data_IF_636284470358
#
_entry.id   IF_636284470358
#
_cell.length_a   1.000
_cell.length_b   1.000
_cell.length_c   1.000
_cell.angle_alpha   90.00
_cell.angle_beta   90.00
_cell.angle_gamma   90.00
#
_symmetry.space_group_name_H-M   'P 1'
#
loop_
_entity.id
_entity.type
_entity.pdbx_description
1 polymer ?
#
# COMPACT_ATOMS: atom_id res chain seq x y z
N UNK A 1 12.29 37.68 -6.22
CA UNK A 1 12.06 36.17 -7.04
C UNK A 1 11.22 35.40 -5.89
N UNK A 2 11.45 34.79 -4.58
CA UNK A 2 10.69 33.81 -3.85
C UNK A 2 9.63 34.85 -3.56
N UNK A 3 9.28 36.22 -3.56
CA UNK A 3 7.92 36.65 -3.15
C UNK A 3 7.10 36.41 -4.08
N UNK A 4 7.43 36.23 -5.73
CA UNK A 4 6.42 35.72 -6.48
C UNK A 4 6.39 34.68 -6.53
N UNK A 5 6.92 33.79 -6.30
CA UNK A 5 6.54 32.50 -6.00
C UNK A 5 5.58 31.97 -4.57
N UNK A 6 6.07 32.40 -4.25
CA UNK A 6 4.96 32.72 -2.69
C UNK A 6 3.58 33.04 -3.00
N UNK A 7 3.42 34.24 -3.60
CA UNK A 7 2.29 34.64 -4.31
C UNK A 7 1.73 33.97 -4.97
N UNK A 8 2.36 32.78 -6.12
CA UNK A 8 1.96 31.98 -7.55
C UNK A 8 1.41 30.77 -6.56
N UNK A 9 1.99 30.61 -5.15
CA UNK A 9 1.78 29.18 -4.42
C UNK A 9 0.23 29.45 -3.79
N UNK A 10 0.43 30.52 -3.17
CA UNK A 10 -1.46 31.10 -2.47
C UNK A 10 -2.58 31.28 -3.62
N UNK A 11 -1.99 32.03 -4.85
CA UNK A 11 -2.81 32.09 -5.75
C UNK A 11 -3.38 30.28 -6.93
N UNK A 12 -2.96 29.69 -6.35
CA UNK A 12 -3.06 27.81 -6.95
C UNK A 12 -3.55 27.50 -6.15
N UNK A 13 -3.84 27.47 -4.73
CA UNK A 13 -4.19 26.74 -3.80
C UNK A 13 -5.74 26.30 -4.44
N UNK A 14 -6.00 25.17 -4.16
CA UNK A 14 -7.60 24.51 -4.29
C UNK A 14 -7.59 23.52 -3.37
N UNK A 15 -8.28 22.66 -3.37
CA UNK A 15 -8.57 21.11 -2.31
C UNK A 15 -7.56 20.80 -2.18
N UNK A 16 -5.96 21.51 -2.29
CA UNK A 16 -4.83 20.48 -1.17
C UNK A 16 -3.92 20.22 -2.71
N UNK A 17 -2.50 20.43 -2.25
CA UNK A 17 -1.48 19.79 -3.10
C UNK A 17 -0.83 19.17 -2.35
N UNK A 18 -1.01 17.53 -2.43
CA UNK A 18 -0.55 16.27 -1.96
C UNK A 18 0.28 15.00 -3.03
N UNK A 19 1.30 14.37 -2.61
CA UNK A 19 1.40 13.06 -3.24
C UNK A 19 0.52 12.27 -3.25
N UNK A 20 0.82 11.68 -4.16
CA UNK A 20 -0.05 10.45 -4.55
C UNK A 20 0.19 9.42 -3.77
N UNK A 21 -0.83 8.66 -3.01
CA UNK A 21 -0.38 7.80 -1.92
C UNK A 21 -0.54 6.31 -2.95
N UNK A 22 -0.27 5.37 -2.88
CA UNK A 22 0.49 4.13 -3.75
C UNK A 22 -0.80 3.46 -2.80
N UNK A 23 -0.95 3.03 -1.96
CA UNK A 23 -1.94 1.86 -0.84
C UNK A 23 -3.34 2.53 -1.83
N UNK A 24 -3.19 3.65 -1.50
CA UNK A 24 -5.09 4.33 -1.86
C UNK A 24 -5.55 3.98 -3.73
N UNK A 25 -4.30 4.44 -4.28
CA UNK A 25 -4.68 4.28 -5.23
C UNK A 25 -4.27 2.66 -6.03
N UNK A 26 -3.66 1.82 -5.46
CA UNK A 26 -3.96 0.30 -5.65
C UNK A 26 -5.42 0.08 -5.11
N UNK A 27 -5.98 0.59 -4.18
CA UNK A 27 -7.30 0.25 -3.55
C UNK A 27 -8.49 0.64 -4.77
N UNK A 28 -8.32 1.60 -5.01
CA UNK A 28 -9.38 2.40 -6.33
C UNK A 28 -9.23 1.58 -7.54
N UNK A 29 -8.22 1.04 -7.93
CA UNK A 29 -7.73 0.12 -8.81
C UNK A 29 -8.36 -1.01 -9.02
N UNK A 30 -8.55 -1.65 -7.61
CA UNK A 30 -9.60 -3.27 -7.31
C UNK A 30 -11.06 -2.76 -7.69
N UNK A 31 -11.53 -2.02 -8.19
CA UNK A 31 -12.76 -1.58 -8.26
C UNK A 31 -13.16 -2.27 -9.80
N UNK A 32 -13.80 -2.75 -9.94
CA UNK A 32 -14.51 -3.66 -11.18
C UNK A 32 -15.66 -2.73 -11.75
N UNK A 33 -15.43 -2.91 -13.10
CA UNK A 33 -16.27 -1.63 -14.08
C UNK A 33 -17.91 -2.34 -13.63
N UNK A 34 -18.64 -1.91 -13.37
CA UNK A 34 -19.82 -1.77 -13.09
C UNK A 34 -20.52 -1.77 -13.95
N UNK A 35 -20.40 -1.00 -15.10
CA UNK A 35 -21.36 -0.49 -16.39
C UNK A 35 -20.94 -1.34 -17.66
N UNK A 36 -20.26 -1.66 -17.99
CA UNK A 36 -19.93 -2.20 -19.09
C UNK A 36 -19.46 -3.93 -19.28
N UNK A 37 -19.75 -4.78 -20.12
CA UNK A 37 -20.00 -6.16 -20.17
C UNK A 37 -18.30 -6.47 -20.39
N UNK A 38 -17.46 -5.20 -19.96
CA UNK A 38 -16.11 -5.82 -19.53
C UNK A 38 -15.67 -5.98 -18.40
N UNK A 39 -14.75 -7.25 -18.18
CA UNK A 39 -14.31 -8.20 -16.94
C UNK A 39 -12.81 -7.11 -16.63
N UNK A 40 -12.91 -5.21 -16.70
CA UNK A 40 -11.80 -5.12 -16.39
C UNK A 40 -11.69 -3.86 -15.06
N UNK A 41 -10.78 -3.08 -14.73
CA UNK A 41 -10.99 -2.15 -13.79
C UNK A 41 -11.92 -1.02 -14.49
N UNK A 42 -12.73 -0.02 -13.21
CA UNK A 42 -13.46 0.74 -13.59
C UNK A 42 -12.28 2.10 -13.24
N UNK A 43 -11.63 2.26 -12.99
CA UNK A 43 -10.41 3.15 -13.02
C UNK A 43 -8.97 2.47 -13.69
N UNK A 44 -8.78 2.46 -14.55
CA UNK A 44 -7.73 1.88 -15.68
C UNK A 44 -6.61 2.94 -15.38
N UNK A 45 -7.14 4.41 -15.40
CA UNK A 45 -5.42 5.25 -14.48
C UNK A 45 -4.97 4.80 -13.33
N UNK A 46 -5.56 4.24 -12.65
CA UNK A 46 -5.13 3.83 -11.32
C UNK A 46 -4.13 2.99 -11.63
N UNK A 47 -4.80 1.67 -11.87
CA UNK A 47 -3.79 0.74 -12.68
C UNK A 47 -2.62 0.94 -12.98
N UNK A 48 -2.79 2.18 -14.33
CA UNK A 48 -1.50 2.24 -15.25
C UNK A 48 -0.67 3.12 -14.21
N UNK A 49 -0.96 4.15 -13.77
CA UNK A 49 -0.03 4.64 -12.73
C UNK A 49 0.75 3.83 -11.60
N UNK A 50 0.32 3.10 -10.73
CA UNK A 50 0.96 1.56 -10.49
C UNK A 50 1.85 0.97 -10.92
N UNK A 51 1.86 0.65 -12.59
CA UNK A 51 2.83 0.02 -13.15
C UNK A 51 4.00 1.27 -13.58
N UNK A 52 3.97 2.42 -13.76
CA UNK A 52 4.57 3.58 -14.18
C UNK A 52 5.52 4.23 -12.86
N UNK A 53 4.98 3.99 -11.44
CA UNK A 53 5.74 4.40 -10.60
C UNK A 53 6.33 3.70 -9.54
N UNK A 54 7.05 2.32 -10.39
CA UNK A 54 7.43 1.19 -8.89
C UNK A 54 8.81 1.81 -9.11
N UNK A 55 9.62 1.99 -8.01
CA UNK A 55 10.74 1.75 -7.57
C UNK A 55 12.16 0.95 -7.97
N UNK A 56 13.06 1.60 -8.51
CA UNK A 56 14.49 1.18 -8.73
C UNK A 56 14.23 -0.56 -7.77
N UNK A 57 14.53 -0.41 -6.69
CA UNK A 57 14.34 -1.57 -5.65
C UNK A 57 13.34 -2.32 -5.81
N UNK A 58 12.28 -1.76 -6.54
CA UNK A 58 11.15 -2.72 -6.69
C UNK A 58 9.69 -2.62 -5.88
N UNK A 59 9.94 -1.30 -4.85
CA UNK A 59 8.95 -1.13 -3.94
C UNK A 59 7.96 -0.04 -4.72
N UNK A 60 7.11 -0.06 -3.74
CA UNK A 60 6.04 1.43 -3.95
C UNK A 60 6.55 2.35 -2.44
N UNK A 61 5.96 3.72 -2.85
CA UNK A 61 6.34 4.52 -1.53
C UNK A 61 6.58 5.46 -1.50
N UNK A 62 6.65 6.47 -0.93
CA UNK A 62 7.21 8.15 -0.64
C UNK A 62 8.75 8.39 -1.28
N UNK A 63 9.17 9.20 -0.99
CA UNK A 63 10.41 9.42 -1.46
C UNK A 63 11.50 9.31 -0.23
N UNK A 64 10.71 9.61 1.12
CA UNK A 64 11.60 9.53 2.12
C UNK A 64 11.26 7.86 2.42
N UNK A 65 12.29 7.49 3.07
CA UNK A 65 11.69 5.65 3.11
C UNK A 65 11.63 5.64 4.96
N UNK A 66 10.60 4.41 4.85
CA UNK A 66 9.87 4.18 5.65
C UNK A 66 9.77 2.56 5.74
N UNK A 67 10.14 2.17 6.75
CA UNK A 67 9.76 0.25 6.08
C UNK A 67 7.86 -0.19 6.29
N UNK A 68 7.60 0.79 7.16
CA UNK A 68 6.23 0.69 7.33
C UNK A 68 5.27 1.10 5.60
N UNK A 69 5.66 2.13 5.35
CA UNK A 69 5.65 2.92 4.18
C UNK A 69 6.00 2.28 2.42
N UNK A 70 6.79 1.63 3.01
CA UNK A 70 7.11 0.86 1.45
C UNK A 70 6.64 -0.96 1.62
N UNK A 71 6.53 -1.47 2.63
CA UNK A 71 5.66 -2.73 2.88
C UNK A 71 4.03 -2.55 2.54
N UNK A 72 3.59 -1.61 3.06
CA UNK A 72 2.29 -1.33 2.65
C UNK A 72 2.13 -0.87 1.48
N UNK A 73 2.57 0.21 1.08
CA UNK A 73 2.33 0.39 -0.40
C UNK A 73 2.38 -0.67 -1.40
N UNK A 74 3.34 -1.43 -1.05
CA UNK A 74 4.03 -2.39 -2.24
C UNK A 74 3.64 -3.39 -2.30
N UNK A 75 2.47 -4.17 -1.05
CA UNK A 75 2.01 -5.31 -1.36
C UNK A 75 0.29 -5.18 -1.72
N UNK A 76 -0.04 -3.45 -1.69
CA UNK A 76 -1.20 -2.86 -1.77
C UNK A 76 -1.10 -2.74 -3.48
N UNK A 77 -0.03 -2.62 -4.13
CA UNK A 77 0.89 -2.11 -5.43
C UNK A 77 0.31 -4.23 -6.10
N UNK A 78 0.70 -4.76 -6.17
CA UNK A 78 1.15 -6.35 -5.97
C UNK A 78 -0.29 -6.89 -6.02
N UNK A 79 -1.24 -6.67 -4.96
CA UNK A 79 -2.51 -7.49 -4.70
C UNK A 79 -3.31 -6.73 -6.15
N UNK A 80 -3.27 -5.63 -6.07
CA UNK A 80 -3.76 -4.77 -7.70
C UNK A 80 -3.45 -5.14 -8.72
N UNK A 81 -2.18 -5.08 -9.09
CA UNK A 81 -1.76 -6.03 -10.27
C UNK A 81 -1.70 -7.51 -10.43
N UNK A 82 -2.02 -8.36 -9.35
CA UNK A 82 -2.38 -9.61 -9.26
C UNK A 82 -3.57 -9.81 -9.20
N UNK A 83 -4.67 -9.30 -8.90
CA UNK A 83 -6.07 -9.25 -9.21
C UNK A 83 -6.35 -8.92 -10.90
N UNK A 84 -5.72 -8.57 -11.49
CA UNK A 84 -6.16 -8.14 -12.85
C UNK A 84 -5.47 -9.10 -14.26
N UNK A 85 -4.34 -9.97 -13.25
CA UNK A 85 -3.34 -10.49 -13.91
C UNK A 85 -2.46 -9.96 -14.73
N UNK A 86 -1.58 -8.61 -14.74
CA UNK A 86 -0.98 -7.63 -15.44
C UNK A 86 0.04 -8.10 -15.07
N UNK A 87 1.38 -7.29 -15.61
CA UNK A 87 2.98 -6.80 -15.36
C UNK A 87 3.63 -7.92 -14.31
N UNK A 88 3.27 -9.21 -14.40
CA UNK A 88 3.87 -10.71 -13.41
C UNK A 88 5.31 -9.89 -13.47
N UNK A 89 6.11 -9.65 -14.24
CA UNK A 89 7.45 -9.11 -13.63
C UNK A 89 7.84 -8.10 -12.54
N UNK A 90 6.66 -7.24 -12.79
CA UNK A 90 6.57 -6.03 -11.67
C UNK A 90 6.06 -6.54 -10.04
N UNK A 91 5.08 -7.53 -10.53
CA UNK A 91 4.65 -8.25 -9.26
C UNK A 91 5.86 -8.90 -8.66
N UNK A 92 6.84 -9.97 -9.05
CA UNK A 92 7.36 -10.47 -8.86
C UNK A 92 8.58 -9.39 -7.81
N UNK A 93 8.53 -8.30 -8.86
CA UNK A 93 10.06 -7.63 -7.86
C UNK A 93 9.40 -7.06 -6.77
N UNK A 94 8.07 -6.49 -6.53
CA UNK A 94 7.16 -5.94 -5.64
C UNK A 94 7.30 -7.17 -4.35
N UNK A 95 6.76 -8.65 -5.12
CA UNK A 95 6.63 -9.57 -3.45
C UNK A 95 8.52 -9.55 -3.25
N UNK A 96 8.98 -9.72 -4.03
CA UNK A 96 10.65 -10.06 -3.24
C UNK A 96 10.80 -9.09 -2.59
N UNK A 97 11.22 -7.59 -2.84
CA UNK A 97 11.13 -6.77 -1.93
C UNK A 97 10.62 -7.12 -0.45
N UNK A 98 9.18 -7.12 -0.39
CA UNK A 98 8.27 -7.56 0.85
C UNK A 98 8.79 -8.50 1.19
N UNK A 99 9.26 -9.52 0.65
CA UNK A 99 9.87 -10.65 1.52
C UNK A 99 11.31 -10.83 2.00
N UNK A 100 12.34 -10.19 1.22
CA UNK A 100 13.00 -9.18 1.89
C UNK A 100 13.44 -8.11 3.14
N UNK A 101 12.11 -8.15 3.18
CA UNK A 101 12.04 -6.50 3.97
C UNK A 101 11.20 -6.69 4.95
N UNK A 102 10.35 -7.42 5.26
CA UNK A 102 9.09 -7.49 5.87
C UNK A 102 10.21 -8.02 7.73
N UNK A 103 11.08 -8.59 7.77
CA UNK A 103 11.73 -8.72 9.05
C UNK A 103 12.99 -7.56 9.93
N UNK A 104 12.48 -6.53 8.98
CA UNK A 104 13.04 -5.20 9.46
C UNK A 104 11.68 -4.37 10.36
N UNK A 105 10.49 -4.72 10.24
CA UNK A 105 9.23 -4.64 10.73
C UNK A 105 9.44 -4.44 12.56
N UNK A 106 10.43 -5.72 13.01
CA UNK A 106 10.88 -5.54 14.30
C UNK A 106 12.04 -4.66 14.74
N UNK A 107 12.32 -4.32 14.23
CA UNK A 107 13.58 -2.79 13.89
C UNK A 107 13.50 -1.68 13.94
N UNK A 108 11.94 -0.89 13.83
CA UNK A 108 11.80 0.53 14.22
C UNK A 108 11.08 0.65 15.08
N UNK A 109 11.22 1.82 15.65
CA UNK A 109 10.55 2.27 16.78
C UNK A 109 8.71 2.68 16.45
N UNK A 110 7.85 2.26 17.65
CA UNK A 110 6.65 2.37 17.40
C UNK A 110 6.47 4.17 17.00
N UNK A 111 7.06 4.99 17.39
CA UNK A 111 6.60 6.45 17.06
C UNK A 111 7.27 6.78 15.62
N UNK A 112 7.06 5.85 14.41
CA UNK A 112 7.13 6.21 13.45
C UNK A 112 6.34 5.65 12.38
N UNK A 113 5.69 4.25 13.29
CA UNK A 113 4.10 3.97 12.17
C UNK A 113 3.18 4.54 11.85
N UNK A 114 2.59 3.89 10.88
CA UNK A 114 1.91 4.47 9.70
C UNK A 114 0.49 4.51 10.55
N UNK A 115 -0.18 5.10 10.86
CA UNK A 115 -2.01 4.85 11.23
C UNK A 115 -2.33 4.08 11.55
N UNK A 116 -2.83 3.04 11.72
CA UNK A 116 -3.77 1.88 11.68
C UNK A 116 -2.74 0.68 11.07
N UNK A 117 -1.49 0.69 10.72
CA UNK A 117 -0.94 -0.20 10.15
C UNK A 117 -0.96 -1.76 10.80
N UNK A 118 -0.87 -1.73 11.82
CA UNK A 118 -1.17 -3.14 12.55
C UNK A 118 -2.57 -3.84 12.56
N UNK A 119 -3.70 -2.69 11.88
CA UNK A 119 -4.84 -3.05 11.57
C UNK A 119 -4.85 -3.95 9.89
N UNK A 120 -4.60 -2.83 9.07
CA UNK A 120 -4.25 -2.43 7.51
C UNK A 120 -3.45 -3.71 7.15
N UNK A 121 -2.48 -3.77 7.30
CA UNK A 121 -1.19 -4.56 6.96
C UNK A 121 -1.36 -6.20 7.11
N UNK A 122 -2.09 -6.62 8.36
CA UNK A 122 -2.68 -7.93 8.50
C UNK A 122 -3.91 -8.19 7.31
N UNK A 123 -4.89 -7.21 6.87
CA UNK A 123 -5.56 -7.39 6.42
C UNK A 123 -5.23 -7.53 5.08
N UNK A 124 -4.25 -6.60 4.57
CA UNK A 124 -3.75 -6.75 3.40
C UNK A 124 -2.85 -8.05 3.39
N UNK A 125 -2.23 -8.46 3.72
CA UNK A 125 -1.63 -9.91 3.87
C UNK A 125 -2.86 -10.91 3.71
N UNK A 126 -3.98 -11.02 4.49
CA UNK A 126 -4.90 -11.96 4.11
C UNK A 126 -5.69 -11.94 3.10
N UNK A 127 -5.73 -10.80 2.40
CA UNK A 127 -6.10 -10.60 1.05
C UNK A 127 -5.23 -10.94 0.22
N UNK A 128 -3.72 -10.78 0.11
CA UNK A 128 -2.78 -11.46 -0.81
C UNK A 128 -2.58 -13.15 -0.62
N UNK A 129 -3.12 -13.78 0.43
CA UNK A 129 -3.05 -14.85 0.69
C UNK A 129 -4.57 -15.31 -0.24
N UNK A 130 -5.41 -14.76 -0.32
CA UNK A 130 -6.78 -15.33 -0.70
C UNK A 130 -6.53 -15.24 -2.61
N UNK A 131 -5.14 -14.43 -3.07
CA UNK A 131 -4.96 -14.41 -4.40
C UNK A 131 -3.55 -15.16 -4.53
N UNK A 132 -3.28 -16.13 -3.56
CA UNK A 132 -2.25 -17.34 -3.25
C UNK A 132 -0.87 -16.51 -3.72
N UNK A 133 -0.61 -14.86 -3.25
CA UNK A 133 0.50 -14.43 -3.35
C UNK A 133 1.40 -14.82 -2.38
N UNK A 134 1.87 -16.06 -2.25
CA UNK A 134 2.79 -16.29 -0.84
C UNK A 134 4.42 -15.27 -0.37
N UNK A 135 3.31 -14.65 0.63
CA UNK A 135 4.35 -13.67 1.22
C UNK A 135 5.24 -14.80 2.22
N UNK A 136 6.49 -14.19 2.03
CA UNK A 136 7.42 -15.03 2.75
C UNK A 136 7.65 -14.40 3.78
N UNK A 137 7.60 -14.70 5.14
CA UNK A 137 7.67 -14.34 6.08
C UNK A 137 8.03 -15.15 7.26
N UNK A 138 9.13 -14.61 8.49
CA UNK A 138 9.12 -15.15 9.74
C UNK A 138 7.26 -15.49 10.57
N UNK A 139 7.39 -16.54 11.24
CA UNK A 139 6.07 -17.00 11.67
C UNK A 139 6.32 -15.83 13.00
N UNK A 140 7.40 -15.97 13.37
CA UNK A 140 7.43 -14.76 15.01
C UNK A 140 6.46 -13.37 14.40
N UNK A 141 7.13 -12.79 13.71
CA UNK A 141 7.02 -11.36 13.29
C UNK A 141 5.06 -11.30 12.81
N UNK A 142 5.09 -12.37 11.70
CA UNK A 142 3.59 -12.41 11.58
C UNK A 142 2.38 -12.83 12.81
N UNK A 143 3.29 -13.43 13.61
CA UNK A 143 2.58 -13.79 14.86
C UNK A 143 1.83 -12.80 15.74
N UNK A 144 2.97 -11.60 15.34
CA UNK A 144 3.41 -10.22 16.38
C UNK A 144 1.96 -9.46 15.73
N UNK A 145 2.19 -9.23 14.46
CA UNK A 145 1.18 -8.23 13.71
C UNK A 145 -0.04 -9.01 14.33
N UNK A 146 -0.54 -10.39 14.01
CA UNK A 146 -2.04 -10.50 14.11
C UNK A 146 -2.02 -10.32 15.60
N UNK A 147 -1.23 -10.84 16.57
CA UNK A 147 -1.69 -10.27 18.41
C UNK A 147 -1.73 -9.27 18.50
N UNK A 148 -1.43 -8.29 17.83
CA UNK A 148 -1.24 -6.75 17.66
C UNK A 148 -2.72 -5.68 17.27
N UNK A 149 -3.08 -6.36 16.04
CA UNK A 149 -4.46 -6.71 15.25
C UNK A 149 -5.82 -7.16 16.22
N UNK A 150 -5.64 -8.36 16.66
CA UNK A 150 -6.33 -8.75 17.92
C UNK A 150 -6.45 -7.71 19.06
N UNK A 151 -5.19 -7.18 19.84
CA UNK A 151 -5.48 -5.93 20.76
C UNK A 151 -6.20 -5.06 19.97
N UNK A 152 -5.73 -4.46 19.78
CA UNK A 152 -6.76 -3.16 18.68
C UNK A 152 -8.28 -3.47 18.43
N UNK A 153 -8.51 -4.65 18.11
CA UNK A 153 -9.49 -4.58 17.58
C UNK A 153 -10.60 -5.23 18.78
N UNK A 154 -10.30 -5.67 19.90
CA UNK A 154 -10.62 -5.71 20.76
C UNK A 154 -11.17 -4.97 22.19
N UNK A 155 -10.56 -3.59 21.58
CA UNK A 155 -10.34 -2.25 21.91
C UNK A 155 -11.74 -1.62 21.61
N UNK A 156 -11.66 -1.77 20.85
CA UNK A 156 -12.96 -0.85 19.16
C UNK A 156 -14.09 -1.64 19.30
N UNK A 157 -13.97 -3.08 19.41
CA UNK A 157 -15.76 -3.19 19.73
C UNK A 157 -16.17 -2.25 20.52
N UNK A 158 -17.43 -2.14 20.39
CA UNK A 158 -18.32 -1.07 21.02
C UNK A 158 -18.88 -2.51 22.15
N UNK A 159 -19.10 -2.23 23.81
CA UNK A 159 -19.65 -2.90 24.39
C UNK A 159 -20.86 -2.91 24.83
N UNK A 160 -21.95 -2.68 24.07
CA UNK A 160 -23.25 -2.82 23.94
C UNK A 160 -23.64 -3.56 25.51
#
# INVERSE_FOLDING_TARGET
EHIEVIKSIFRSMEDGQTTPSAYDIAWIALIKNVTESSSGPQFPSCLQWIVKNQLDDGSWGESVFSIHDRLINTLACVVALTSWNVHPNKCQKGLKFVNENMNKLGDEEDEHMLIAFEIVFPSLIERARKLKINVSNDSSILKELYSRRELKLAKSVPTF
#
